data_IF_262603972212
#
_entry.id   IF_262603972212
#
_cell.length_a   1.000
_cell.length_b   1.000
_cell.length_c   1.000
_cell.angle_alpha   90.00
_cell.angle_beta   90.00
_cell.angle_gamma   90.00
#
_symmetry.space_group_name_H-M   'P 1'
#
loop_
_entity.id
_entity.type
_entity.pdbx_description
1 polymer ?
#
# COMPACT_ATOMS: atom_id res chain seq x y z
N UNK A 1 6.68 -7.59 4.19
CA UNK A 1 6.21 -9.24 4.33
C UNK A 1 6.68 -10.51 3.25
N UNK A 2 7.34 -11.76 3.94
CA UNK A 2 8.20 -12.46 2.81
C UNK A 2 6.68 -13.62 2.33
N UNK A 3 7.13 -13.57 0.62
CA UNK A 3 6.20 -14.41 0.38
C UNK A 3 7.05 -15.84 -0.59
N UNK A 4 6.18 -16.72 -0.74
CA UNK A 4 6.49 -17.88 -1.94
C UNK A 4 5.61 -18.47 -2.55
N UNK A 5 6.07 -18.96 -3.95
CA UNK A 5 5.36 -19.42 -4.80
C UNK A 5 4.15 -20.38 -3.92
N UNK A 6 4.07 -21.80 -3.11
CA UNK A 6 3.24 -22.06 -2.47
C UNK A 6 2.18 -21.69 -1.61
N UNK A 7 2.58 -20.15 -1.22
CA UNK A 7 1.59 -19.24 -0.06
C UNK A 7 0.84 -18.81 -1.36
N UNK A 8 1.46 -18.08 -2.35
CA UNK A 8 0.56 -17.45 -3.50
C UNK A 8 -0.40 -18.46 -4.45
N UNK A 9 -0.33 -19.67 -4.47
CA UNK A 9 -1.43 -20.27 -4.63
C UNK A 9 -1.87 -20.90 -3.61
N UNK A 10 -1.96 -21.25 -2.53
CA UNK A 10 -3.04 -21.26 -1.76
C UNK A 10 -3.75 -20.05 -1.24
N UNK A 11 -3.21 -18.76 -1.56
CA UNK A 11 -3.98 -17.63 -1.89
C UNK A 11 -4.82 -17.37 -3.40
N UNK A 12 -4.56 -17.72 -4.21
CA UNK A 12 -5.05 -18.23 -5.43
C UNK A 12 -6.21 -19.07 -5.54
N UNK A 13 -6.05 -20.10 -4.34
CA UNK A 13 -7.38 -20.96 -4.28
C UNK A 13 -8.33 -20.74 -3.57
N UNK A 14 -7.67 -19.83 -2.76
CA UNK A 14 -9.22 -18.99 -1.61
C UNK A 14 -9.96 -18.27 -2.21
N UNK A 15 -9.39 -17.52 -4.09
CA UNK A 15 -9.90 -16.38 -4.62
C UNK A 15 -9.10 -15.20 -4.44
N UNK A 16 -8.28 -15.66 -3.73
CA UNK A 16 -7.29 -14.36 -3.36
C UNK A 16 -6.10 -14.19 -4.56
N UNK A 17 -5.80 -13.07 -4.85
CA UNK A 17 -4.03 -12.69 -5.20
C UNK A 17 -2.65 -11.72 -4.96
N UNK A 18 -2.22 -12.29 -4.68
CA UNK A 18 -0.90 -11.51 -4.14
C UNK A 18 -0.92 -10.11 -4.60
N UNK A 19 -0.75 -9.25 -4.12
CA UNK A 19 -0.36 -7.95 -5.03
C UNK A 19 0.76 -7.27 -3.61
N UNK A 20 2.21 -6.81 -4.27
CA UNK A 20 3.09 -6.53 -3.15
C UNK A 20 2.94 -4.59 -3.42
N UNK A 21 4.13 -4.49 -2.62
CA UNK A 21 4.19 -2.84 -3.07
C UNK A 21 5.07 -2.70 -3.92
N UNK A 22 5.13 -1.21 -4.74
CA UNK A 22 6.01 -1.03 -5.16
C UNK A 22 7.40 -0.33 -4.43
N UNK A 23 8.36 -0.30 -5.34
CA UNK A 23 9.75 0.61 -4.24
C UNK A 23 9.49 1.58 -3.42
N UNK A 24 9.17 3.08 -4.54
CA UNK A 24 8.88 3.71 -3.77
C UNK A 24 7.61 3.73 -3.24
N UNK A 25 6.68 2.74 -3.05
CA UNK A 25 5.51 3.03 -2.40
C UNK A 25 6.06 2.12 -0.91
N UNK A 26 6.60 1.31 -0.70
CA UNK A 26 7.46 1.57 1.26
C UNK A 26 7.61 2.16 1.19
N UNK A 27 6.82 3.22 2.47
CA UNK A 27 6.80 4.13 3.05
C UNK A 27 7.36 4.46 3.93
N UNK A 28 7.93 3.58 4.85
CA UNK A 28 8.89 3.53 5.36
C UNK A 28 8.63 3.34 7.40
N UNK A 29 6.86 3.53 7.57
CA UNK A 29 6.68 3.20 8.70
C UNK A 29 6.64 2.54 9.62
N UNK A 30 7.34 1.63 9.39
CA UNK A 30 7.61 0.32 10.19
C UNK A 30 8.92 0.34 10.72
N UNK A 31 9.91 1.48 10.36
CA UNK A 31 11.21 1.63 10.84
C UNK A 31 11.38 2.29 11.82
N UNK A 32 12.25 2.54 12.32
CA UNK A 32 12.61 3.13 13.75
C UNK A 32 12.42 4.79 13.34
N UNK A 33 11.71 5.56 14.30
CA UNK A 33 10.87 6.75 14.12
C UNK A 33 12.03 7.78 14.68
N UNK A 34 13.21 7.53 15.14
CA UNK A 34 14.56 8.29 15.57
C UNK A 34 15.14 8.76 14.34
N UNK A 35 15.89 6.96 13.76
CA UNK A 35 16.33 7.34 12.27
C UNK A 35 15.97 7.75 11.24
N UNK A 36 14.50 7.51 11.38
CA UNK A 36 13.52 7.76 9.84
C UNK A 36 12.37 8.50 10.36
N UNK A 37 12.39 9.51 10.77
CA UNK A 37 11.35 10.48 11.54
C UNK A 37 10.23 10.92 10.64
N UNK A 38 8.98 10.52 11.08
CA UNK A 38 8.01 11.00 9.89
C UNK A 38 8.27 12.54 8.60
N UNK A 39 8.90 13.49 8.80
CA UNK A 39 9.13 14.23 8.44
C UNK A 39 10.03 14.08 6.94
N UNK A 40 10.36 13.14 7.39
CA UNK A 40 11.99 12.28 6.23
C UNK A 40 10.61 11.67 5.73
N UNK A 41 10.23 10.76 5.93
CA UNK A 41 9.20 9.57 4.97
C UNK A 41 8.64 10.34 4.22
N UNK A 42 8.25 11.28 5.04
CA UNK A 42 6.79 12.26 3.78
C UNK A 42 7.52 12.48 2.84
N UNK A 43 8.30 13.08 3.03
CA UNK A 43 9.21 13.88 2.16
C UNK A 43 9.73 13.36 0.80
N UNK A 44 10.33 12.20 1.38
CA UNK A 44 10.63 10.61 0.13
C UNK A 44 9.95 10.51 -0.51
N UNK A 45 8.56 10.14 0.18
CA UNK A 45 7.44 9.62 -0.30
C UNK A 45 6.62 10.61 -1.54
N UNK A 46 6.34 12.05 -0.83
CA UNK A 46 6.02 12.91 -1.94
C UNK A 46 7.06 13.44 -3.56
N UNK A 47 8.55 12.63 -3.10
CA UNK A 47 9.73 13.02 -3.84
C UNK A 47 9.45 11.70 -5.17
N UNK A 48 9.26 10.63 -4.62
CA UNK A 48 9.77 9.33 -5.27
C UNK A 48 7.96 8.64 -5.86
N UNK A 49 7.22 8.69 -5.18
CA UNK A 49 5.52 7.72 -5.70
C UNK A 49 5.18 8.31 -6.90
N UNK A 50 4.81 7.72 -7.80
CA UNK A 50 4.91 7.72 -9.21
C UNK A 50 3.32 6.99 -9.80
N UNK A 51 2.80 7.57 -10.86
CA UNK A 51 1.59 6.82 -11.27
C UNK A 51 1.78 5.43 -11.68
N UNK A 52 0.71 4.88 -10.94
CA UNK A 52 0.70 2.66 -11.06
C UNK A 52 1.40 2.88 -9.87
N UNK A 53 1.88 3.25 -9.11
CA UNK A 53 2.67 2.74 -7.73
C UNK A 53 1.96 2.23 -6.90
N UNK A 54 2.26 1.27 -5.88
CA UNK A 54 1.22 0.70 -5.07
C UNK A 54 1.60 0.53 -3.87
N UNK A 55 1.42 1.67 -2.82
CA UNK A 55 1.51 1.60 -1.40
C UNK A 55 1.32 0.75 -0.48
N UNK A 56 2.17 0.39 0.56
CA UNK A 56 2.18 -0.33 1.86
C UNK A 56 1.76 0.97 3.38
N UNK A 57 1.00 0.70 4.02
CA UNK A 57 0.97 1.24 5.17
C UNK A 57 0.54 0.88 6.26
N UNK A 58 0.89 0.99 7.59
CA UNK A 58 0.71 0.18 8.44
C UNK A 58 -0.31 0.85 9.61
N UNK A 59 -1.11 0.26 10.26
CA UNK A 59 -2.09 1.11 10.89
C UNK A 59 -1.59 0.73 12.91
N UNK A 60 -0.80 0.77 12.96
CA UNK A 60 -0.52 0.62 14.55
C UNK A 60 0.76 -0.03 14.20
N UNK A 61 2.21 0.40 13.96
CA UNK A 61 3.31 0.45 14.47
C UNK A 61 3.79 0.51 16.02
N UNK A 62 3.25 0.21 16.96
CA UNK A 62 3.33 0.51 18.00
C UNK A 62 4.37 0.61 18.90
N UNK A 63 5.83 0.08 18.65
CA UNK A 63 7.01 0.26 18.53
C UNK A 63 7.69 0.97 18.31
N UNK A 64 7.17 2.12 17.36
CA UNK A 64 7.57 3.58 16.33
C UNK A 64 6.94 4.67 17.62
N UNK A 65 7.88 5.77 17.70
CA UNK A 65 7.51 6.71 19.02
C UNK A 65 6.72 7.83 18.24
N UNK A 66 6.83 7.83 16.63
CA UNK A 66 6.21 9.09 15.71
C UNK A 66 5.57 8.00 14.91
N UNK A 67 3.36 8.22 15.42
CA UNK A 67 3.00 7.43 14.78
C UNK A 67 2.77 7.49 13.22
N UNK A 68 2.79 6.98 12.49
CA UNK A 68 2.45 7.28 11.18
C UNK A 68 0.91 7.77 10.49
N UNK A 69 0.31 6.78 11.09
CA UNK A 69 -1.24 6.59 10.73
C UNK A 69 -2.07 7.38 11.86
N UNK A 70 -3.02 7.81 11.60
CA UNK A 70 -3.57 8.05 10.57
C UNK A 70 -2.82 9.88 9.97
N UNK A 71 -2.46 10.18 11.15
CA UNK A 71 -2.31 11.89 10.76
C UNK A 71 -0.84 11.75 9.64
N UNK A 72 -0.19 11.36 9.44
CA UNK A 72 0.62 11.79 8.04
C UNK A 72 0.54 11.55 7.18
N UNK A 73 -0.50 9.89 6.98
CA UNK A 73 -1.00 9.19 5.72
C UNK A 73 -1.84 9.93 5.64
N UNK A 74 -2.26 11.08 6.13
CA UNK A 74 -3.56 11.76 5.74
C UNK A 74 -2.90 12.94 4.84
N UNK A 75 -1.44 13.96 5.60
CA UNK A 75 -0.99 14.61 4.73
C UNK A 75 -0.29 14.04 3.02
N UNK A 76 0.13 12.58 3.14
CA UNK A 76 0.62 12.10 2.08
C UNK A 76 -0.25 12.23 1.21
N UNK A 77 -1.90 11.67 1.53
CA UNK A 77 -2.88 11.79 0.67
C UNK A 77 -2.79 13.12 -0.30
N UNK A 78 -3.29 13.94 0.34
CA UNK A 78 -3.80 15.21 0.30
C UNK A 78 -2.53 16.14 -0.69
N UNK A 79 -1.54 15.92 -0.11
CA UNK A 79 0.58 16.28 -0.89
C UNK A 79 0.10 15.84 -2.65
N UNK A 80 0.00 14.00 -2.45
CA UNK A 80 -0.27 13.25 -3.63
C UNK A 80 -1.17 14.11 -4.38
N UNK A 81 -2.48 13.71 -3.91
CA UNK A 81 -3.73 15.04 -4.39
C UNK A 81 -2.97 16.08 -5.20
N UNK A 82 -2.57 16.67 -4.40
CA UNK A 82 -1.99 18.50 -5.03
C UNK A 82 -1.18 18.42 -5.79
N UNK A 83 -0.42 17.00 -6.39
CA UNK A 83 0.52 16.34 -7.12
C UNK A 83 0.13 16.20 -8.34
N UNK A 84 -1.39 16.40 -8.83
CA UNK A 84 -2.57 15.57 -9.87
C UNK A 84 -2.60 14.34 -9.78
N UNK A 85 -2.61 13.21 -8.67
CA UNK A 85 -2.54 11.89 -8.51
C UNK A 85 -3.82 11.69 -8.19
N UNK A 86 -4.49 10.74 -8.65
CA UNK A 86 -5.75 9.77 -8.23
C UNK A 86 -5.45 8.21 -7.27
N UNK A 87 -6.32 8.12 -6.01
CA UNK A 87 -5.94 6.76 -6.28
C UNK A 87 -7.32 6.09 -6.36
N UNK A 88 -6.72 4.52 -6.75
CA UNK A 88 -7.95 3.99 -7.51
C UNK A 88 -7.46 2.68 -6.44
N UNK A 89 -8.45 1.68 -6.58
CA UNK A 89 -8.35 0.31 -6.12
C UNK A 89 -7.72 -0.66 -7.29
N UNK A 90 -7.12 -1.72 -6.38
CA UNK A 90 -6.10 -2.20 -7.28
C UNK A 90 -7.29 -3.20 -8.21
N UNK A 91 -8.35 -3.27 -8.20
CA UNK A 91 -8.92 -3.80 -9.55
C UNK A 91 -8.72 -2.94 -10.54
N UNK A 92 -8.80 -1.66 -10.20
CA UNK A 92 -8.38 -0.61 -11.80
C UNK A 92 -7.13 -0.39 -11.87
N UNK A 93 -6.04 -1.08 -11.52
CA UNK A 93 -5.01 -0.96 -11.73
C UNK A 93 -4.70 -1.67 -13.25
N UNK A 94 -3.91 -0.96 -14.18
CA UNK A 94 -3.34 -1.31 -15.38
C UNK A 94 -2.89 -2.36 -15.45
N UNK A 95 -1.93 -3.16 -14.74
CA UNK A 95 -1.08 -4.49 -14.20
C UNK A 95 -1.82 -5.66 -13.68
N UNK A 96 -2.47 -4.64 -12.20
CA UNK A 96 -3.33 -5.76 -11.30
C UNK A 96 -4.21 -5.88 -11.17
N UNK A 97 -5.06 -5.27 -12.12
CA UNK A 97 -6.70 -5.41 -12.22
C UNK A 97 -6.89 -6.60 -13.02
N UNK A 98 -6.40 -7.09 -14.11
CA UNK A 98 -6.56 -8.81 -14.83
C UNK A 98 -6.51 -9.47 -14.07
N UNK A 99 -5.96 -9.67 -13.06
CA UNK A 99 -5.44 -10.73 -11.83
C UNK A 99 -6.78 -10.75 -10.99
N UNK A 100 -7.87 -9.46 -10.74
CA UNK A 100 -8.70 -9.66 -9.49
C UNK A 100 -10.21 -9.37 -10.74
N UNK A 101 -10.15 -9.56 -12.02
CA UNK A 101 -11.25 -9.48 -12.63
C UNK A 101 -11.35 -11.06 -13.01
N UNK A 102 -10.67 -12.33 -12.51
CA UNK A 102 -11.14 -13.91 -11.87
C UNK A 102 -11.80 -14.16 -10.94
N UNK A 103 -11.98 -12.79 -10.23
CA UNK A 103 -12.37 -13.08 -8.57
C UNK A 103 -13.76 -12.59 -8.76
N UNK A 104 -14.76 -13.03 -7.77
CA UNK A 104 -15.93 -12.20 -7.27
C UNK A 104 -15.17 -10.96 -6.36
N UNK A 105 -15.92 -9.71 -6.19
CA UNK A 105 -15.89 -8.94 -5.42
C UNK A 105 -16.53 -9.71 -4.14
N UNK A 106 -15.42 -8.88 -2.62
CA UNK A 106 -16.08 -9.58 -1.78
C UNK A 106 -17.77 -9.40 -1.12
N UNK A 107 -18.22 -8.37 -2.07
CA UNK A 107 -19.16 -8.36 -0.82
C UNK A 107 -20.30 -8.98 -2.02
N UNK A 108 -19.88 -10.14 -3.07
CA UNK A 108 -21.16 -10.61 -4.02
C UNK A 108 -20.39 -12.43 -3.45
N UNK A 109 -19.47 -12.52 -2.10
CA UNK A 109 -18.89 -13.76 -1.44
C UNK A 109 -19.57 -14.04 -0.27
N UNK A 110 -20.48 -12.74 0.39
CA UNK A 110 -21.56 -13.29 1.67
C UNK A 110 -22.55 -13.90 1.49
N UNK A 111 -22.85 -14.86 2.48
CA UNK A 111 -23.84 -15.61 2.07
C UNK A 111 -25.05 -14.73 2.50
#
# INVERSE_FOLDING_TARGET
>A
GRTHEGLREAARACGFEHVGWSPAGFLGDELDSVRFPNEQLLGKALRDIRAGDVLVAHLGIWDRKEPWAPAVLERLVQGLKGRGFCFRTLRDHPVHGAAFARHAPLEQLRP
#
